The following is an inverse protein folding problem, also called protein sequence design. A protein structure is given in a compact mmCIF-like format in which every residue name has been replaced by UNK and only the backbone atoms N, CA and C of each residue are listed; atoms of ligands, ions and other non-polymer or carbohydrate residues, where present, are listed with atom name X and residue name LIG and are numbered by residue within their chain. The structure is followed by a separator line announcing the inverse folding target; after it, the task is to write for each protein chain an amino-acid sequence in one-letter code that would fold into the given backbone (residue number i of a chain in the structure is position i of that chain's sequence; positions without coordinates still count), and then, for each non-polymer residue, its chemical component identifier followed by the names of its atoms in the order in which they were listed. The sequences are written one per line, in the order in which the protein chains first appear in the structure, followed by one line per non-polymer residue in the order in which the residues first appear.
data_IF_224479982841
#
_entry.id   IF_224479982841
#
_cell.length_a   1.000
_cell.length_b   1.000
_cell.length_c   1.000
_cell.angle_alpha   90.00
_cell.angle_beta   90.00
_cell.angle_gamma   90.00
#
_symmetry.space_group_name_H-M   'P 1'
#
loop_
_entity.id
_entity.type
_entity.pdbx_description
1 polymer ?
#
# COMPACT_ATOMS: atom_id res chain seq x y z
N UNK A 1 17.61 29.12 -1.33
CA UNK A 1 16.71 28.21 -0.69
C UNK A 1 16.66 26.63 -1.98
N UNK A 2 16.25 27.22 -3.17
CA UNK A 2 16.31 25.81 -4.12
C UNK A 2 17.14 25.35 -4.03
N UNK A 3 18.57 25.31 -4.33
CA UNK A 3 19.64 24.45 -4.74
C UNK A 3 19.48 23.48 -3.45
N UNK A 4 19.54 23.83 -2.23
CA UNK A 4 19.78 22.70 -0.92
C UNK A 4 18.59 21.10 -1.60
N UNK A 5 17.60 21.65 -1.85
CA UNK A 5 16.17 20.87 -2.03
C UNK A 5 16.67 19.82 -3.14
N UNK A 6 17.25 20.14 -4.08
CA UNK A 6 17.49 19.65 -5.29
C UNK A 6 18.48 18.67 -4.92
N UNK A 7 19.21 19.10 -4.40
CA UNK A 7 21.04 18.11 -3.91
C UNK A 7 20.24 17.13 -2.78
N UNK A 8 19.47 17.31 -1.91
CA UNK A 8 18.56 16.19 -1.41
C UNK A 8 18.19 14.90 -1.89
N UNK A 9 17.60 15.20 -2.72
CA UNK A 9 16.81 14.36 -3.64
C UNK A 9 17.73 13.88 -4.61
N UNK A 10 18.69 14.39 -5.00
CA UNK A 10 19.53 13.46 -5.85
C UNK A 10 20.39 12.72 -5.10
N UNK A 11 20.69 13.41 -3.84
CA UNK A 11 21.11 11.65 -3.06
C UNK A 11 20.98 10.68 -2.55
N UNK A 12 19.30 11.32 -2.85
CA UNK A 12 18.15 9.75 -2.11
C UNK A 12 18.31 9.26 -3.43
N UNK A 13 18.28 9.47 -4.82
CA UNK A 13 17.85 9.04 -5.48
C UNK A 13 19.04 7.84 -6.34
N UNK A 14 20.49 8.65 -6.14
CA UNK A 14 21.69 7.86 -6.32
C UNK A 14 21.78 6.90 -4.97
N UNK A 15 21.39 6.96 -4.04
CA UNK A 15 21.42 5.85 -2.70
C UNK A 15 20.31 4.82 -3.30
N UNK A 16 18.94 4.96 -3.65
CA UNK A 16 17.87 4.31 -4.30
C UNK A 16 18.61 3.47 -5.46
N UNK A 17 19.34 3.93 -6.15
CA UNK A 17 19.89 3.42 -7.50
C UNK A 17 20.90 2.39 -7.31
N UNK A 18 21.77 2.63 -6.22
CA UNK A 18 22.74 1.54 -5.42
C UNK A 18 22.34 0.35 -4.78
N UNK A 19 21.15 0.47 -4.61
CA UNK A 19 19.70 -0.89 -3.95
C UNK A 19 19.64 -2.30 -4.46
N UNK A 20 20.20 -3.46 -4.19
CA UNK A 20 20.21 -4.52 -4.86
C UNK A 20 19.55 -4.51 -5.63
N UNK A 21 19.31 -5.12 -6.74
CA UNK A 21 18.03 -5.05 -7.89
C UNK A 21 17.02 -3.81 -8.19
N UNK A 22 17.72 -2.89 -7.99
CA UNK A 22 17.23 -1.41 -8.80
C UNK A 22 17.51 -1.54 -10.02
N UNK A 23 17.16 -1.18 -11.40
CA UNK A 23 17.59 -1.35 -12.90
C UNK A 23 17.25 0.62 -12.95
N UNK A 24 16.18 1.19 -12.31
CA UNK A 24 16.15 2.41 -12.60
C UNK A 24 15.30 3.07 -11.46
N UNK A 25 15.44 4.66 -11.26
CA UNK A 25 14.53 5.06 -10.19
C UNK A 25 14.39 6.83 -10.63
N UNK A 26 13.27 7.41 -10.78
CA UNK A 26 12.80 8.63 -11.10
C UNK A 26 11.83 9.34 -10.45
N UNK A 27 11.96 10.74 -10.37
CA UNK A 27 11.14 11.63 -9.30
C UNK A 27 9.91 11.83 -9.97
N UNK A 28 8.64 11.31 -9.77
CA UNK A 28 7.57 11.57 -10.50
C UNK A 28 7.29 12.70 -10.77
N UNK A 29 7.13 13.31 -11.70
CA UNK A 29 6.72 14.78 -11.60
C UNK A 29 5.05 14.94 -11.38
N UNK A 30 4.60 16.14 -11.20
CA UNK A 30 2.91 16.48 -11.06
C UNK A 30 2.39 15.58 -12.09
N UNK A 31 2.31 15.68 -13.44
CA UNK A 31 1.74 15.10 -14.56
C UNK A 31 2.38 13.60 -14.75
N UNK A 32 2.83 12.79 -13.92
CA UNK A 32 2.72 11.30 -14.14
C UNK A 32 2.16 10.90 -12.57
N UNK A 33 2.44 11.38 -11.91
CA UNK A 33 1.43 11.25 -10.56
C UNK A 33 -0.26 11.56 -11.01
N UNK A 34 -0.72 12.27 -11.92
CA UNK A 34 -2.35 12.53 -12.32
C UNK A 34 -2.53 11.68 -12.93
N UNK A 35 -1.55 11.55 -14.43
CA UNK A 35 -1.75 9.98 -14.62
C UNK A 35 -1.86 8.23 -13.73
N UNK A 36 -1.33 8.63 -12.93
CA UNK A 36 -1.44 6.95 -12.24
C UNK A 36 -2.39 6.87 -11.61
N UNK A 37 -3.10 8.35 -10.97
CA UNK A 37 -4.03 8.19 -10.22
C UNK A 37 -5.44 7.86 -11.04
N UNK A 38 -5.16 8.46 -12.38
CA UNK A 38 -6.62 8.21 -13.06
C UNK A 38 -6.18 6.88 -13.91
N UNK A 39 -5.50 6.08 -13.97
CA UNK A 39 -5.18 4.75 -14.13
C UNK A 39 -5.76 4.22 -12.97
N UNK A 40 -4.92 4.10 -12.07
CA UNK A 40 -5.91 3.54 -10.71
C UNK A 40 -7.31 3.94 -10.41
N UNK A 41 -7.94 4.33 -10.22
CA UNK A 41 -9.44 4.70 -10.60
C UNK A 41 -10.49 4.35 -11.27
N UNK A 42 -9.78 4.34 -12.81
CA UNK A 42 -10.14 3.31 -13.76
C UNK A 42 -10.24 2.16 -13.35
N UNK A 43 -8.93 1.14 -12.43
CA UNK A 43 -8.94 0.11 -12.21
C UNK A 43 -9.49 -0.22 -11.03
N UNK A 44 -9.84 0.91 -10.30
CA UNK A 44 -10.77 0.41 -8.80
C UNK A 44 -12.50 0.20 -9.27
N UNK A 45 -13.22 0.68 -10.11
CA UNK A 45 -14.37 0.65 -10.92
C UNK A 45 -14.26 -0.75 -11.41
N UNK A 46 -13.51 -1.20 -11.43
CA UNK A 46 -13.45 -2.73 -11.61
C UNK A 46 -13.75 -3.71 -10.60
N UNK A 47 -14.48 -4.23 -10.42
CA UNK A 47 -14.98 -5.45 -9.17
C UNK A 47 -13.95 -6.58 -9.14
N UNK A 48 -13.39 -7.05 -8.07
CA UNK A 48 -12.63 -8.07 -8.18
C UNK A 48 -12.90 -9.19 -7.08
N UNK A 49 -13.19 -10.24 -7.65
CA UNK A 49 -14.26 -11.25 -6.75
C UNK A 49 -15.25 -10.57 -5.96
N UNK A 50 -16.19 -9.48 -6.54
CA UNK A 50 -17.02 -9.16 -6.27
C UNK A 50 -17.34 -8.17 -4.97
N UNK A 51 -15.87 -7.69 -5.27
CA UNK A 51 -15.40 -6.41 -4.46
C UNK A 51 -14.64 -5.35 -5.18
N UNK A 52 -14.61 -3.92 -4.20
CA UNK A 52 -14.64 -2.62 -5.03
C UNK A 52 -12.94 -2.65 -4.37
N UNK A 53 -11.55 -2.35 -5.50
CA UNK A 53 -10.32 -2.25 -4.94
C UNK A 53 -10.42 -1.32 -4.31
N UNK A 54 -9.45 -0.69 -3.60
CA UNK A 54 -8.90 0.64 -3.10
C UNK A 54 -7.22 0.81 -2.88
N UNK A 55 -6.59 1.73 -3.61
CA UNK A 55 -5.38 1.48 -3.28
C UNK A 55 -4.96 2.68 -2.69
N UNK A 56 -5.52 2.40 -1.35
CA UNK A 56 -4.87 3.60 -0.46
C UNK A 56 -3.22 4.29 0.03
N UNK A 57 -2.30 3.07 -0.06
CA UNK A 57 -0.79 3.00 -0.83
C UNK A 57 -0.11 3.72 -1.76
N UNK A 58 -1.02 3.47 -2.76
CA UNK A 58 -0.99 4.03 -3.88
C UNK A 58 -0.80 5.93 -4.02
N UNK A 59 -2.21 6.01 -3.21
CA UNK A 59 -2.62 7.14 -3.15
C UNK A 59 -2.01 8.16 -2.59
N UNK A 60 -1.57 7.50 -1.18
CA UNK A 60 -0.84 8.58 -0.27
C UNK A 60 0.21 8.54 -0.92
N UNK A 61 0.93 7.61 -1.65
CA UNK A 61 2.48 7.94 -1.96
C UNK A 61 2.73 8.89 -3.07
N UNK A 62 1.74 8.82 -4.05
CA UNK A 62 1.52 10.25 -4.53
C UNK A 62 1.22 11.81 -4.58
N UNK A 63 0.00 11.48 -3.51
CA UNK A 63 -0.30 12.77 -2.80
C UNK A 63 1.31 13.46 -2.05
N UNK A 64 2.26 12.96 -1.84
CA UNK A 64 3.35 13.18 -0.90
C UNK A 64 4.11 13.94 -1.61
N UNK A 65 5.73 15.56 -1.31
CA UNK A 65 5.74 16.29 -2.11
C UNK A 65 6.48 15.22 -3.20
N UNK A 66 7.37 14.85 -2.65
CA UNK A 66 8.25 13.62 -3.43
C UNK A 66 7.90 11.97 -3.19
N UNK A 67 7.63 11.83 -4.85
CA UNK A 67 7.31 10.31 -4.73
C UNK A 67 8.16 9.66 -5.88
N UNK A 68 8.83 8.47 -5.95
CA UNK A 68 9.64 8.04 -6.20
C UNK A 68 9.72 6.53 -7.05
N UNK A 69 9.43 6.63 -8.58
CA UNK A 69 8.63 5.35 -9.14
C UNK A 69 9.97 4.47 -9.64
N UNK A 70 10.25 3.21 -8.81
CA UNK A 70 11.27 2.33 -9.27
C UNK A 70 11.32 1.02 -10.20
N UNK A 71 11.74 0.88 -10.93
CA UNK A 71 12.25 -0.24 -11.63
C UNK A 71 12.94 -1.33 -11.14
N UNK A 72 12.72 -2.80 -10.75
CA UNK A 72 13.50 -2.86 -9.91
C UNK A 72 13.39 -4.77 -10.57
N UNK A 73 14.49 -5.98 -10.12
CA UNK A 73 14.20 -7.10 -10.28
C UNK A 73 13.82 -7.87 -9.38
N UNK A 74 12.52 -8.58 -9.41
CA UNK A 74 11.89 -9.09 -8.68
C UNK A 74 12.69 -9.93 -7.62
N UNK A 75 13.54 -11.09 -8.65
CA UNK A 75 14.23 -12.08 -8.09
C UNK A 75 15.44 -11.29 -7.02
N UNK A 76 15.83 -10.42 -7.18
CA UNK A 76 16.58 -9.57 -6.15
C UNK A 76 16.07 -8.60 -5.12
N UNK A 77 15.59 -7.72 -5.97
CA UNK A 77 14.93 -6.71 -4.73
C UNK A 77 14.14 -7.00 -3.61
N UNK A 78 14.24 -6.99 -2.02
CA UNK A 78 13.75 -7.27 -1.29
C UNK A 78 12.26 -6.96 -1.09
N UNK A 79 11.44 -7.58 -1.74
CA UNK A 79 10.24 -6.57 -1.63
C UNK A 79 9.34 -7.45 -0.43
N UNK A 80 8.85 -7.29 0.07
CA UNK A 80 7.55 -7.87 1.11
C UNK A 80 6.80 -8.57 0.26
N UNK A 81 6.48 -9.96 0.44
CA UNK A 81 5.93 -10.69 -0.38
C UNK A 81 4.33 -10.60 -0.61
N UNK A 82 3.94 -10.22 0.33
CA UNK A 82 2.48 -9.66 0.53
C UNK A 82 1.69 -8.38 0.87
N UNK A 83 1.23 -7.31 0.05
CA UNK A 83 0.83 -6.66 0.60
C UNK A 83 -0.22 -6.36 1.46
N UNK A 84 0.03 -5.27 2.55
CA UNK A 84 -1.24 -4.97 3.56
C UNK A 84 -2.52 -4.48 3.20
N UNK A 85 -3.47 -5.74 3.49
CA UNK A 85 -4.64 -5.90 2.96
C UNK A 85 -5.95 -5.94 3.55
N UNK A 86 -6.61 -4.91 3.61
CA UNK A 86 -7.70 -5.05 4.84
C UNK A 86 -8.59 -5.27 3.87
N UNK A 87 -10.46 -5.71 4.00
CA UNK A 87 -11.51 -5.91 3.72
C UNK A 87 -12.13 -5.01 5.05
N UNK A 88 -12.90 -3.59 3.95
CA UNK A 88 -13.87 -2.82 5.04
C UNK A 88 -15.24 -3.17 4.58
N UNK A 89 -15.96 -2.69 5.03
CA UNK A 89 -17.40 -2.71 4.93
C UNK A 89 -17.60 -1.18 5.98
N UNK A 90 -18.08 0.44 4.63
CA UNK A 90 -18.64 1.38 5.60
C UNK A 90 -17.17 1.96 6.42
N UNK A 91 -15.87 1.75 6.20
CA UNK A 91 -15.11 1.82 7.50
C UNK A 91 -14.65 1.11 8.09
N UNK A 92 -15.40 -0.04 8.69
CA UNK A 92 -15.40 -1.00 9.73
C UNK A 92 -14.66 -2.27 9.07
N UNK A 93 -13.26 -2.53 10.02
CA UNK A 93 -12.80 -3.78 9.68
C UNK A 93 -13.27 -5.02 9.98
N UNK A 94 -13.74 -5.92 8.40
CA UNK A 94 -14.27 -7.18 8.43
C UNK A 94 -13.67 -8.40 8.09
N UNK A 95 -12.76 -8.00 7.47
CA UNK A 95 -11.04 -8.56 7.06
C UNK A 95 -9.77 -8.03 7.38
N UNK A 96 -8.53 -8.66 7.46
CA UNK A 96 -7.72 -8.18 7.12
C UNK A 96 -6.36 -9.34 7.27
N UNK A 97 -5.30 -9.04 6.47
CA UNK A 97 -4.25 -9.71 6.72
C UNK A 97 -3.30 -9.85 7.77
N UNK A 98 -3.19 -10.85 8.20
CA UNK A 98 -2.27 -11.05 9.88
C UNK A 98 -0.61 -11.38 9.07
N UNK A 99 0.24 -10.52 9.64
CA UNK A 99 0.97 -11.12 9.48
C UNK A 99 1.78 -11.63 11.24
N UNK A 100 2.86 -12.24 10.88
CA UNK A 100 3.87 -12.71 12.45
C UNK A 100 3.63 -11.47 13.02
N UNK A 101 3.55 -11.66 14.79
CA UNK A 101 3.71 -10.76 15.38
C UNK A 101 2.35 -9.52 15.44
N UNK A 102 1.67 -9.94 14.57
CA UNK A 102 0.80 -8.97 13.93
C UNK A 102 -1.12 -9.34 15.35
N UNK A 103 -1.73 -8.73 15.55
CA UNK A 103 -2.75 -8.68 16.72
C UNK A 103 -4.13 -8.28 15.29
N UNK A 104 -4.97 -9.06 15.52
CA UNK A 104 -6.17 -8.59 15.03
C UNK A 104 -6.89 -7.52 15.48
N UNK A 105 -7.41 -6.12 14.91
CA UNK A 105 -8.26 -5.43 14.78
C UNK A 105 -9.11 -5.66 15.43
N UNK A 106 -9.91 -6.45 15.55
CA UNK A 106 -11.35 -6.82 16.02
C UNK A 106 -10.98 -8.37 17.37
N UNK A 107 -11.47 -8.41 18.45
CA UNK A 107 -11.28 -8.61 19.37
C UNK A 107 -12.36 -10.02 19.30
N UNK A 108 -13.42 -10.23 18.97
CA UNK A 108 -14.65 -11.23 18.53
C UNK A 108 -13.94 -12.21 17.83
N UNK A 109 -15.09 -13.41 17.42
CA UNK A 109 -14.69 -14.49 16.52
C UNK A 109 -13.82 -13.99 15.24
N UNK A 110 -12.43 -14.17 15.02
CA UNK A 110 -12.01 -14.40 13.87
C UNK A 110 -11.95 -15.69 12.98
N UNK A 111 -12.30 -16.20 11.43
CA UNK A 111 -12.17 -16.91 10.63
C UNK A 111 -10.88 -17.06 9.85
N UNK A 112 -9.71 -17.79 10.01
CA UNK A 112 -9.37 -17.70 8.59
C UNK A 112 -9.48 -18.41 7.31
N UNK A 113 -9.86 -17.60 6.25
CA UNK A 113 -10.12 -17.99 5.09
C UNK A 113 -8.77 -18.38 3.87
N UNK A 114 -7.55 -18.05 4.25
CA UNK A 114 -6.65 -18.14 3.52
C UNK A 114 -5.39 -17.95 4.54
N UNK A 115 -4.08 -18.23 4.19
CA UNK A 115 -3.08 -18.23 5.29
C UNK A 115 -2.59 -16.73 5.44
N UNK A 116 -3.03 -16.30 6.54
CA UNK A 116 -2.65 -14.80 7.33
C UNK A 116 -4.11 -14.19 7.06
N UNK A 117 -4.73 -14.70 6.49
CA UNK A 117 -6.27 -13.72 5.72
C UNK A 117 -7.26 -13.90 6.87
N UNK A 118 -7.69 -13.24 7.91
CA UNK A 118 -9.31 -13.41 8.33
C UNK A 118 -10.26 -12.59 8.24
N UNK A 119 -11.26 -13.04 8.58
CA UNK A 119 -12.65 -12.57 8.37
C UNK A 119 -13.43 -12.43 9.51
N UNK A 120 -13.84 -11.47 9.78
CA UNK A 120 -14.74 -11.40 11.18
C UNK A 120 -16.50 -11.29 11.06
N UNK A 121 -17.21 -12.54 11.37
CA UNK A 121 -18.31 -13.10 10.48
C UNK A 121 -19.28 -12.32 11.23
N UNK A 122 -19.13 -11.80 12.37
CA UNK A 122 -20.34 -11.03 13.14
C UNK A 122 -20.09 -9.52 12.79
N UNK A 123 -19.31 -8.80 11.71
CA UNK A 123 -18.92 -7.92 11.07
C UNK A 123 -19.48 -7.97 9.75
N UNK A 124 -19.40 -9.22 9.06
CA UNK A 124 -20.20 -9.39 7.43
C UNK A 124 -21.34 -8.60 7.24
N UNK A 125 -21.30 -7.92 6.07
CA UNK A 125 -22.96 -7.58 5.61
C UNK A 125 -23.93 -8.61 5.51
N UNK A 126 -25.22 -8.92 6.35
CA UNK A 126 -26.34 -10.16 5.97
C UNK A 126 -27.14 -9.22 4.55
N UNK A 127 -26.72 -8.13 4.57
CA UNK A 127 -27.94 -7.78 3.28
C UNK A 127 -27.45 -7.39 1.97
N UNK A 128 -27.39 -8.24 0.86
CA UNK A 128 -27.33 -8.21 -0.16
C UNK A 128 -26.78 -6.67 -0.50
N UNK A 129 -27.40 -5.87 -0.71
CA UNK A 129 -27.49 -4.53 -0.70
C UNK A 129 -25.94 -3.95 -0.22
N UNK A 130 -25.89 -4.09 1.09
CA UNK A 130 -24.78 -3.52 1.49
C UNK A 130 -23.53 -4.34 1.15
N UNK A 131 -23.21 -5.26 0.15
CA UNK A 131 -22.29 -5.89 -0.17
C UNK A 131 -21.60 -4.91 -1.11
N UNK A 132 -22.19 -4.27 -1.87
CA UNK A 132 -21.84 -3.45 -2.52
C UNK A 132 -20.99 -2.04 -1.58
N UNK A 133 -21.06 -1.76 -0.69
CA UNK A 133 -20.09 -1.26 0.23
C UNK A 133 -18.82 -1.81 0.94
N UNK A 134 -18.40 -3.17 0.83
CA UNK A 134 -17.26 -3.63 0.71
C UNK A 134 -16.72 -3.84 -0.12
N UNK A 135 -15.00 -3.22 0.45
CA UNK A 135 -14.13 -2.99 -0.13
C UNK A 135 -12.90 -3.23 -0.01
N UNK A 136 -12.05 -3.91 -0.72
CA UNK A 136 -10.42 -4.88 -0.71
C UNK A 136 -9.49 -3.40 -0.59
N UNK A 137 -9.21 -2.91 0.61
CA UNK A 137 -8.11 -1.51 0.75
C UNK A 137 -6.39 -2.26 0.65
N UNK A 138 -5.93 -2.08 -0.42
CA UNK A 138 -4.30 -2.11 -0.47
C UNK A 138 -3.79 -1.48 0.61
N UNK A 139 -2.90 -1.16 1.73
CA UNK A 139 -2.24 -0.84 2.47
C UNK A 139 -1.04 0.01 2.23
N UNK A 140 -0.34 1.08 2.67
CA UNK A 140 0.93 1.64 2.72
C UNK A 140 2.04 0.21 2.91
N UNK A 141 3.29 -0.05 2.15
CA UNK A 141 3.83 -0.80 2.66
C UNK A 141 5.08 -0.10 3.78
N UNK A 142 5.74 -0.49 4.90
CA UNK A 142 6.95 0.03 5.05
C UNK A 142 8.00 -0.67 4.46
N UNK A 143 8.74 -0.07 3.67
CA UNK A 143 9.84 -0.29 3.57
C UNK A 143 11.17 -0.91 3.92
N UNK A 144 10.98 -2.46 4.68
CA UNK A 144 11.67 -2.56 5.00
C UNK A 144 13.60 -2.80 4.57
N UNK A 145 13.48 -2.54 3.56
CA UNK A 145 15.00 -2.31 2.64
C UNK A 145 15.98 -0.99 2.74
N UNK A 146 15.19 -0.14 3.32
CA UNK A 146 15.28 0.87 3.59
C UNK A 146 16.67 1.03 4.90
N UNK A 147 17.82 0.69 5.03
CA UNK A 147 18.79 0.41 5.85
C UNK A 147 18.90 1.73 6.73
N UNK A 148 18.16 1.88 8.14
CA UNK A 148 18.27 3.36 8.99
C UNK A 148 16.94 3.93 9.10
N UNK A 149 15.99 4.16 8.51
CA UNK A 149 14.73 4.39 8.89
C UNK A 149 14.01 3.68 10.44
N UNK A 150 14.49 2.96 10.79
CA UNK A 150 13.72 2.26 11.77
C UNK A 150 13.36 2.43 13.31
N UNK A 151 13.60 3.86 13.16
CA UNK A 151 13.46 4.61 14.70
C UNK A 151 12.31 5.20 14.91
N UNK A 152 12.02 6.24 13.73
CA UNK A 152 11.20 7.77 13.77
C UNK A 152 10.47 8.48 13.29
N UNK A 153 9.48 7.11 12.21
CA UNK A 153 8.90 7.96 11.41
C UNK A 153 7.15 7.96 12.21
N UNK A 154 6.67 8.42 13.16
CA UNK A 154 5.55 8.51 13.58
C UNK A 154 4.97 9.32 12.36
N UNK A 155 3.35 8.38 11.98
CA UNK A 155 2.77 9.23 11.00
C UNK A 155 2.15 10.31 11.44
N UNK A 156 2.66 11.85 10.46
CA UNK A 156 1.67 12.84 10.88
C UNK A 156 0.85 12.37 11.22
#
# INVERSE_FOLDING_TARGET
MYNKHLQVVSKVLNAIRRLNGVLASEVLTQADKEKLIALESEEENVEFLGFKRYNEGLREALNRTYSIALVFRSSVFPMPHKPPVKLLHRNIVIGEMLYEDTQPSYRGRAVEVFKGFVIYPELLPRERSERSHVKLVYLKRVPSFIIGLNESIEDP
#
